data_IF_201618585172
#
_entry.id   IF_201618585172
#
_cell.length_a   1.000
_cell.length_b   1.000
_cell.length_c   1.000
_cell.angle_alpha   90.00
_cell.angle_beta   90.00
_cell.angle_gamma   90.00
#
_symmetry.space_group_name_H-M   'P 1'
#
loop_
_entity.id
_entity.type
_entity.pdbx_description
1 polymer ?
#
# COMPACT_ATOMS: atom_id res chain seq x y z
N UNK A 1 -8.37 -15.00 0.48
CA UNK A 1 -7.44 -14.44 1.24
C UNK A 1 -6.30 -13.73 0.84
N UNK A 2 -5.25 -14.71 0.84
CA UNK A 2 -4.09 -14.74 -0.16
C UNK A 2 -4.25 -14.32 -1.45
N UNK A 3 -5.32 -14.72 -2.43
CA UNK A 3 -5.20 -14.60 -3.59
C UNK A 3 -6.04 -12.68 -4.20
N UNK A 4 -6.73 -12.64 -2.88
CA UNK A 4 -7.03 -11.16 -3.18
C UNK A 4 -5.76 -10.15 -2.20
N UNK A 5 -5.17 -10.58 -1.88
CA UNK A 5 -3.93 -9.46 -0.91
C UNK A 5 -3.17 -9.83 -2.46
N UNK A 6 -2.60 -11.02 -3.16
CA UNK A 6 -1.73 -10.85 -4.29
C UNK A 6 -2.49 -9.59 -5.38
N UNK A 7 -3.92 -10.10 -5.54
CA UNK A 7 -4.20 -9.07 -6.85
C UNK A 7 -4.28 -7.86 -6.20
N UNK A 8 -4.21 -7.14 -5.26
CA UNK A 8 -4.25 -5.82 -4.90
C UNK A 8 -2.67 -5.39 -4.95
N UNK A 9 -1.78 -6.30 -4.70
CA UNK A 9 -0.43 -6.26 -4.45
C UNK A 9 0.12 -6.23 -6.45
N UNK A 10 -0.43 -6.26 -7.25
CA UNK A 10 -0.50 -7.19 -8.45
C UNK A 10 -0.80 -5.23 -9.19
N UNK A 11 -2.14 -5.01 -8.55
CA UNK A 11 -2.52 -3.26 -8.97
C UNK A 11 -1.54 -2.47 -8.39
N UNK A 12 -0.96 -2.33 -7.12
CA UNK A 12 -0.05 -1.75 -6.94
C UNK A 12 1.00 -1.42 -7.87
N UNK A 13 1.74 -2.83 -8.07
CA UNK A 13 2.85 -2.93 -8.71
C UNK A 13 2.72 -2.09 -10.51
N UNK A 14 1.60 -2.36 -10.96
CA UNK A 14 1.21 -2.12 -12.20
C UNK A 14 1.06 -0.96 -12.47
N UNK A 15 0.89 0.00 -11.23
CA UNK A 15 0.32 1.16 -11.07
C UNK A 15 1.66 1.81 -11.21
N UNK A 16 2.53 1.65 -9.66
CA UNK A 16 3.86 2.15 -9.68
C UNK A 16 4.69 2.61 -10.98
N UNK A 17 4.72 0.79 -11.64
CA UNK A 17 5.72 0.83 -12.88
C UNK A 17 4.93 1.95 -14.17
N UNK A 18 3.83 2.19 -14.16
CA UNK A 18 3.42 2.93 -14.86
C UNK A 18 3.55 4.72 -14.66
N UNK A 19 3.56 4.71 -13.18
CA UNK A 19 4.60 6.15 -12.62
C UNK A 19 5.64 6.82 -13.31
N UNK A 20 6.15 5.66 -13.01
CA UNK A 20 7.81 5.53 -13.72
C UNK A 20 8.32 6.22 -15.01
N UNK A 21 7.34 4.94 -15.44
CA UNK A 21 7.37 5.41 -17.06
C UNK A 21 7.19 5.89 -17.89
N UNK A 22 6.02 7.25 -16.76
CA UNK A 22 5.45 8.49 -17.75
C UNK A 22 6.00 9.48 -16.95
N UNK A 23 6.06 11.21 -18.14
CA UNK A 23 6.48 12.08 -17.18
C UNK A 23 4.89 12.79 -16.96
N UNK A 24 4.32 12.02 -15.98
CA UNK A 24 2.62 13.21 -15.84
C UNK A 24 2.66 13.94 -15.16
N UNK A 25 1.93 15.34 -14.93
CA UNK A 25 1.66 16.61 -14.24
C UNK A 25 1.36 15.51 -12.35
N UNK A 26 1.66 16.75 -11.81
CA UNK A 26 1.61 16.60 -10.42
C UNK A 26 0.66 15.96 -9.62
N UNK A 27 -0.44 16.57 -10.04
CA UNK A 27 -1.98 15.96 -9.37
C UNK A 27 -1.81 14.52 -10.05
N UNK A 28 -2.20 14.39 -11.12
CA UNK A 28 -1.94 13.33 -11.86
C UNK A 28 -1.14 12.04 -10.69
N UNK A 29 -0.01 12.49 -10.80
CA UNK A 29 1.27 11.59 -10.07
C UNK A 29 -0.12 11.20 -8.46
N UNK A 30 -0.03 12.41 -8.03
CA UNK A 30 -0.85 12.48 -6.31
C UNK A 30 -2.10 11.38 -6.64
N UNK A 31 -2.93 11.68 -7.76
CA UNK A 31 -3.93 10.44 -7.56
C UNK A 31 -3.93 9.13 -7.62
N UNK A 32 -2.37 8.92 -8.70
CA UNK A 32 -1.90 7.42 -8.58
C UNK A 32 -1.37 6.84 -7.69
N UNK A 33 -0.87 7.74 -6.80
CA UNK A 33 0.17 7.31 -5.50
C UNK A 33 -1.21 6.86 -4.47
N UNK A 34 -1.88 8.31 -4.14
CA UNK A 34 -3.17 7.60 -3.45
C UNK A 34 -3.81 6.39 -3.66
N UNK A 35 -3.75 6.22 -4.86
CA UNK A 35 -4.43 4.19 -5.27
C UNK A 35 -3.72 3.34 -5.09
N UNK A 36 -2.36 3.68 -5.11
CA UNK A 36 -1.33 2.60 -5.10
C UNK A 36 -0.99 2.69 -3.92
N UNK A 37 -1.10 3.03 -2.68
CA UNK A 37 -0.98 3.42 -1.33
C UNK A 37 -2.07 2.42 -0.87
N UNK A 38 -3.61 2.86 -1.28
CA UNK A 38 -4.41 2.11 -1.10
C UNK A 38 -4.67 0.56 -1.31
N UNK A 39 -4.68 0.12 -2.23
CA UNK A 39 -3.70 -0.82 -2.22
C UNK A 39 -2.79 -1.88 -1.99
N UNK A 40 -1.87 -0.93 -1.87
CA UNK A 40 -0.39 -1.61 -1.04
C UNK A 40 -1.47 -1.55 0.36
N UNK A 41 -2.47 -0.78 1.05
CA UNK A 41 -2.76 -1.44 2.43
C UNK A 41 -3.75 -2.24 2.15
N UNK A 42 -4.81 -2.55 0.93
CA UNK A 42 -5.31 -3.45 1.10
C UNK A 42 -5.02 -5.20 1.13
N UNK A 43 -3.46 -4.93 0.27
CA UNK A 43 -2.47 -6.30 0.17
C UNK A 43 -2.77 -6.99 1.63
N UNK A 44 -2.02 -6.01 2.31
CA UNK A 44 -1.61 -6.12 3.48
C UNK A 44 -2.91 -6.52 4.11
N UNK A 45 -3.84 -6.03 4.60
CA UNK A 45 -4.45 -6.17 5.22
C UNK A 45 -5.60 -7.72 4.93
N UNK A 46 -5.73 -7.88 3.51
CA UNK A 46 -6.39 -9.25 3.25
C UNK A 46 -5.12 -10.43 3.41
N UNK A 47 -4.30 -10.27 4.26
CA UNK A 47 -3.61 -11.28 4.52
C UNK A 47 -3.77 -11.82 5.25
N UNK A 48 -4.37 -11.18 6.46
CA UNK A 48 -5.18 -11.75 7.50
C UNK A 48 -6.85 -11.38 8.21
N UNK A 49 -7.52 -10.68 7.49
CA UNK A 49 -9.03 -10.00 7.58
C UNK A 49 -9.43 -10.40 6.29
N UNK A 50 -10.64 -10.67 6.26
CA UNK A 50 -11.52 -10.71 5.24
C UNK A 50 -12.56 -9.81 4.35
N UNK A 51 -12.79 -8.96 5.69
CA UNK A 51 -13.87 -7.79 4.92
C UNK A 51 -13.24 -6.53 6.23
N UNK A 52 -13.52 -6.05 5.50
CA UNK A 52 -12.93 -4.22 6.20
C UNK A 52 -14.05 -3.43 4.83
N UNK A 53 -14.37 -2.16 5.50
CA UNK A 53 -14.82 -0.85 5.20
C UNK A 53 -13.78 -0.09 4.24
N UNK A 54 -12.82 0.02 5.18
CA UNK A 54 -11.72 1.07 4.41
C UNK A 54 -10.24 0.63 4.42
N UNK A 55 -8.86 0.49 3.69
CA UNK A 55 -7.87 0.15 3.75
C UNK A 55 -7.25 0.71 5.55
N UNK A 56 -7.75 1.79 6.28
CA UNK A 56 -7.28 1.65 7.18
C UNK A 56 -7.23 1.07 8.38
N UNK A 57 -8.97 1.03 7.99
CA UNK A 57 -9.67 -0.10 9.22
C UNK A 57 -8.85 -1.65 8.62
N UNK A 58 -8.76 -1.88 7.73
CA UNK A 58 -8.25 -3.53 7.31
C UNK A 58 -6.84 -3.44 8.05
N UNK A 59 -5.87 -2.39 7.79
CA UNK A 59 -4.89 -2.77 8.17
C UNK A 59 -4.71 -2.53 9.88
N UNK A 60 -5.50 -1.81 11.00
CA UNK A 60 -5.93 -2.00 12.06
C UNK A 60 -6.64 -3.10 12.60
N UNK A 61 -7.24 -4.13 12.05
CA UNK A 61 -7.94 -5.08 12.20
C UNK A 61 -6.56 -6.23 11.68
N UNK A 62 -5.95 -5.73 10.87
CA UNK A 62 -4.76 -7.05 10.80
C UNK A 62 -3.35 -6.94 11.55
N UNK A 63 -3.60 -5.56 12.11
CA UNK A 63 -2.43 -5.73 13.14
C UNK A 63 -3.23 -6.42 14.40
N UNK A 64 -3.89 -6.97 14.65
CA UNK A 64 -4.91 -7.85 15.89
C UNK A 64 -4.17 -8.95 15.61
N UNK A 65 -3.64 -9.25 14.50
CA UNK A 65 -3.24 -11.00 14.19
C UNK A 65 -1.49 -11.28 13.71
N UNK A 66 -1.29 -10.22 13.63
CA UNK A 66 -0.26 -9.95 12.75
C UNK A 66 1.18 -9.55 14.03
N UNK A 67 2.64 -10.57 13.34
CA UNK A 67 3.57 -10.04 14.67
C UNK A 67 3.96 -8.56 14.48
N UNK A 68 4.22 -8.51 16.27
CA UNK A 68 4.50 -7.43 16.30
C UNK A 68 5.91 -6.38 15.68
N UNK A 69 6.68 -7.39 15.38
CA UNK A 69 8.09 -7.03 14.25
C UNK A 69 7.49 -6.79 13.12
N UNK A 70 6.15 -6.58 12.88
CA UNK A 70 5.57 -6.19 11.29
C UNK A 70 4.57 -4.75 11.67
N UNK A 71 4.64 -3.98 12.84
CA UNK A 71 3.63 -3.44 13.08
C UNK A 71 4.19 -2.19 13.04
N UNK A 72 5.44 -1.50 12.73
CA UNK A 72 6.54 -0.36 12.53
C UNK A 72 5.78 -0.30 10.82
N UNK A 73 6.28 -0.87 10.27
CA UNK A 73 5.55 -1.00 8.36
C UNK A 73 4.76 -0.59 8.42
N UNK A 74 4.00 -1.48 8.91
CA UNK A 74 1.85 -1.06 9.03
C UNK A 74 1.76 0.40 9.42
N UNK A 75 2.06 0.80 10.40
CA UNK A 75 2.09 1.95 10.54
C UNK A 75 2.87 3.36 9.42
N UNK A 76 3.31 2.99 9.05
CA UNK A 76 4.07 3.40 8.00
C UNK A 76 2.98 3.96 6.77
N UNK A 77 2.43 2.78 6.09
CA UNK A 77 1.33 2.63 5.28
C UNK A 77 -0.03 3.39 6.12
N UNK A 78 -0.25 3.42 7.17
CA UNK A 78 -1.35 4.34 7.71
C UNK A 78 -1.05 5.63 7.29
N UNK A 79 0.02 5.64 7.70
CA UNK A 79 0.29 7.05 7.81
C UNK A 79 0.52 7.84 6.31
N UNK A 80 0.74 6.86 5.42
CA UNK A 80 0.89 7.35 4.08
C UNK A 80 -0.53 7.59 3.38
N UNK A 81 -1.50 7.16 4.05
CA UNK A 81 -3.00 7.30 3.83
C UNK A 81 -3.66 8.04 4.27
N UNK A 82 -3.10 8.92 5.35
CA UNK A 82 -3.78 9.83 5.69
C UNK A 82 -3.21 11.86 5.25
N UNK A 83 -2.33 11.95 4.56
CA UNK A 83 -1.55 13.11 4.25
C UNK A 83 -0.62 12.95 3.04
N UNK A 84 -0.33 13.04 1.58
CA UNK A 84 0.29 13.09 0.60
C UNK A 84 0.99 14.61 0.11
N UNK A 85 2.12 14.55 -0.01
CA UNK A 85 3.13 15.96 -0.11
C UNK A 85 2.80 16.47 -1.65
N UNK A 86 3.16 17.56 -1.46
CA UNK A 86 2.82 18.64 -2.60
C UNK A 86 4.54 18.50 -3.16
N UNK A 87 4.65 17.12 -3.35
CA UNK A 87 6.65 17.16 -3.90
C UNK A 87 6.44 15.75 -5.08
N UNK A 88 6.71 16.06 -6.36
CA UNK A 88 6.74 14.84 -7.25
C UNK A 88 7.51 13.60 -6.81
N UNK A 89 8.47 14.12 -6.38
CA UNK A 89 9.74 12.59 -5.98
C UNK A 89 9.77 12.16 -4.85
N UNK A 90 8.73 12.77 -3.89
CA UNK A 90 8.41 12.20 -2.24
C UNK A 90 7.50 11.61 -2.40
N UNK A 91 6.17 11.78 -3.67
CA UNK A 91 5.19 10.74 -3.90
C UNK A 91 5.86 9.63 -4.45
N UNK A 92 6.75 9.64 -5.33
CA UNK A 92 7.11 8.18 -6.18
C UNK A 92 7.88 7.42 -5.04
N UNK A 93 8.64 8.52 -3.97
CA UNK A 93 9.26 7.78 -3.03
C UNK A 93 8.05 6.93 -2.18
N UNK A 94 6.87 7.16 -1.79
CA UNK A 94 5.45 6.89 -0.97
C UNK A 94 5.18 5.55 -1.82
N UNK A 95 5.25 6.04 -3.15
CA UNK A 95 4.32 4.42 -3.92
C UNK A 95 5.03 3.53 -3.84
N UNK A 96 6.80 3.67 -3.95
CA UNK A 96 7.40 2.62 -3.93
C UNK A 96 7.88 2.13 -2.30
N UNK A 97 7.94 2.87 -1.33
CA UNK A 97 7.97 2.20 -0.23
C UNK A 97 6.85 1.50 0.29
N UNK A 98 5.41 2.00 0.15
CA UNK A 98 4.35 1.53 0.28
C UNK A 98 4.13 -0.22 -0.58
N UNK A 99 4.40 -0.04 -1.59
CA UNK A 99 4.75 -1.44 -2.77
C UNK A 99 5.45 -2.38 -1.78
N UNK A 100 6.78 -1.60 -1.27
CA UNK A 100 7.80 -2.66 -0.97
C UNK A 100 7.52 -3.23 0.20
N UNK A 101 6.87 -2.49 1.21
CA UNK A 101 6.06 -3.15 2.85
C UNK A 101 5.03 -3.88 2.32
N UNK A 102 4.20 -3.35 1.39
CA UNK A 102 3.40 -4.71 0.95
C UNK A 102 3.74 -5.53 0.54
N UNK A 103 4.64 -5.73 -0.33
CA UNK A 103 5.76 -7.05 -0.81
C UNK A 103 5.86 -7.89 0.30
N UNK A 104 6.67 -7.15 0.76
CA UNK A 104 7.67 -7.74 2.01
C UNK A 104 6.46 -8.83 2.81
N UNK A 105 5.46 -7.81 3.34
CA UNK A 105 4.87 -8.87 4.21
C UNK A 105 3.88 -9.89 3.74
N UNK A 106 3.22 -9.56 2.48
CA UNK A 106 2.47 -10.56 1.28
C UNK A 106 3.70 -11.85 1.53
N UNK A 107 4.73 -11.06 0.68
CA UNK A 107 5.32 -12.57 0.42
C UNK A 107 6.13 -13.63 1.49
N UNK A 108 6.29 -12.63 2.44
CA UNK A 108 6.56 -13.65 4.03
C UNK A 108 5.25 -14.58 4.59
N UNK A 109 3.94 -14.29 4.30
CA UNK A 109 3.02 -14.94 4.77
C UNK A 109 2.13 -15.74 3.58
N UNK A 110 3.12 -16.15 2.71
CA UNK A 110 1.82 -16.92 1.71
C UNK A 110 2.71 -18.05 1.88
#
# INVERSE_FOLDING_TARGET
MKSLAFNELNKASQMLRRIEGQDLQLSAVKGLVETIVEHSANAIAFIYVEDFSSPREGLLKAMEYMPQSMWEEVFKVILMLEELPENKELLLYIAREAVEIASSIVLHNI
#
